data_IF_565809994090
#
_entry.id   IF_565809994090
#
_cell.length_a   1.000
_cell.length_b   1.000
_cell.length_c   1.000
_cell.angle_alpha   90.00
_cell.angle_beta   90.00
_cell.angle_gamma   90.00
#
_symmetry.space_group_name_H-M   'P 1'
#
loop_
_entity.id
_entity.type
_entity.pdbx_description
1 polymer ?
#
# COMPACT_ATOMS: atom_id res chain seq x y z
N UNK A 1 -26.01 -64.33 18.78
CA UNK A 1 -26.07 -62.44 18.26
C UNK A 1 -24.50 -62.36 17.67
N UNK A 2 -24.95 -62.05 16.28
CA UNK A 2 -24.24 -61.45 14.78
C UNK A 2 -22.31 -61.03 15.62
N UNK A 3 -21.38 -60.73 15.27
CA UNK A 3 -20.54 -60.86 13.83
C UNK A 3 -21.10 -59.39 13.33
N UNK A 4 -19.71 -58.89 13.21
CA UNK A 4 -18.25 -58.63 12.84
C UNK A 4 -17.82 -57.60 12.65
N UNK A 5 -16.50 -57.65 12.30
CA UNK A 5 -15.11 -56.62 11.98
C UNK A 5 -15.42 -56.20 10.65
N UNK A 6 -15.28 -54.93 10.47
CA UNK A 6 -14.84 -54.53 9.38
C UNK A 6 -14.33 -52.54 9.75
N UNK A 7 -12.79 -52.56 9.55
CA UNK A 7 -12.39 -52.33 8.07
C UNK A 7 -12.81 -50.79 7.02
N UNK A 8 -11.71 -50.16 6.96
CA UNK A 8 -11.16 -49.12 6.01
C UNK A 8 -11.97 -47.50 5.70
N UNK A 9 -11.33 -46.61 5.25
CA UNK A 9 -10.02 -46.43 4.31
C UNK A 9 -9.65 -44.96 4.86
N UNK A 10 -8.43 -45.03 4.60
CA UNK A 10 -7.82 -43.75 4.16
C UNK A 10 -8.35 -42.79 3.31
N UNK A 11 -8.39 -41.62 3.16
CA UNK A 11 -7.97 -41.13 1.42
C UNK A 11 -8.00 -39.10 2.27
N UNK A 12 -6.61 -39.33 1.77
CA UNK A 12 -6.01 -37.92 1.31
C UNK A 12 -6.99 -36.98 1.14
N UNK A 13 -6.52 -35.47 1.11
CA UNK A 13 -5.97 -34.47 0.55
C UNK A 13 -5.92 -33.42 1.10
N UNK A 14 -4.96 -33.08 0.79
CA UNK A 14 -4.25 -31.44 0.92
C UNK A 14 -4.50 -30.88 -0.38
N UNK A 15 -5.36 -30.31 -0.66
CA UNK A 15 -4.92 -29.24 -1.52
C UNK A 15 -4.70 -28.32 -1.25
N UNK A 16 -3.04 -27.82 -1.91
CA UNK A 16 -2.60 -26.79 -1.97
C UNK A 16 -3.46 -25.68 -3.08
N UNK A 17 -3.86 -24.52 -2.62
CA UNK A 17 -3.87 -23.60 -3.78
C UNK A 17 -2.61 -23.27 -4.35
N UNK A 18 -2.18 -23.95 -5.41
CA UNK A 18 -1.15 -23.59 -6.67
C UNK A 18 -2.48 -22.41 -7.45
N UNK A 19 -2.19 -21.33 -6.94
CA UNK A 19 -2.69 -20.31 -7.86
C UNK A 19 -1.73 -19.90 -9.20
N UNK A 20 -2.40 -20.56 -10.52
CA UNK A 20 -1.63 -20.75 -12.02
C UNK A 20 -1.96 -19.54 -12.17
N UNK A 21 -0.93 -18.56 -12.28
CA UNK A 21 -1.30 -17.13 -12.82
C UNK A 21 -0.43 -17.86 -14.10
N UNK A 22 -1.81 -17.54 -15.25
CA UNK A 22 -1.65 -17.42 -16.28
C UNK A 22 -0.29 -16.31 -16.94
N UNK A 23 1.16 -16.79 -17.31
CA UNK A 23 1.68 -15.98 -18.06
C UNK A 23 1.72 -16.02 -19.50
N UNK A 24 0.85 -15.01 -19.72
CA UNK A 24 0.83 -14.62 -21.18
C UNK A 24 1.86 -14.05 -21.97
N UNK A 25 1.94 -15.00 -22.60
CA UNK A 25 3.63 -14.45 -23.47
C UNK A 25 3.24 -13.92 -24.66
N UNK A 26 3.21 -12.51 -24.38
CA UNK A 26 3.25 -11.37 -25.74
C UNK A 26 4.11 -9.89 -25.34
N UNK A 27 4.65 -9.71 -26.04
CA UNK A 27 5.80 -8.72 -25.94
C UNK A 27 7.07 -8.12 -24.93
N UNK A 28 7.93 -7.92 -25.70
CA UNK A 28 9.67 -8.04 -25.34
C UNK A 28 9.63 -6.53 -24.10
N UNK A 29 10.16 -6.70 -23.28
CA UNK A 29 11.32 -6.01 -22.28
C UNK A 29 10.64 -5.10 -21.27
N UNK A 30 9.32 -4.99 -21.30
CA UNK A 30 8.38 -3.72 -20.19
C UNK A 30 8.53 -4.28 -18.70
N UNK A 31 9.26 -5.60 -18.43
CA UNK A 31 9.04 -6.19 -17.21
C UNK A 31 10.09 -6.29 -16.24
N UNK A 32 10.73 -5.90 -16.30
CA UNK A 32 12.59 -6.06 -15.51
C UNK A 32 11.63 -5.11 -14.43
N UNK A 33 12.03 -5.10 -13.23
CA UNK A 33 12.01 -4.64 -12.30
C UNK A 33 13.28 -3.29 -12.03
N UNK A 34 13.15 -2.27 -11.83
CA UNK A 34 14.10 -1.09 -11.82
C UNK A 34 14.68 -1.30 -9.92
N UNK A 35 15.01 -2.25 -9.92
CA UNK A 35 16.05 -2.14 -8.77
C UNK A 35 16.85 -3.31 -8.87
N UNK A 36 17.51 -3.15 -7.46
CA UNK A 36 18.80 -3.15 -7.13
C UNK A 36 19.29 -3.68 -5.65
N UNK A 37 20.13 -4.86 -5.62
CA UNK A 37 20.56 -5.44 -4.11
C UNK A 37 21.98 -4.89 -4.13
N UNK A 38 22.50 -4.02 -2.70
CA UNK A 38 23.43 -3.62 -2.44
C UNK A 38 24.09 -5.04 -2.04
N UNK A 39 25.73 -5.13 -2.71
CA UNK A 39 26.17 -6.61 -2.23
C UNK A 39 26.88 -6.07 -0.72
N UNK A 40 27.05 -5.14 -0.52
CA UNK A 40 28.15 -4.78 0.36
C UNK A 40 26.99 -4.33 1.94
N UNK A 41 25.84 -4.03 2.00
CA UNK A 41 25.02 -3.60 3.01
C UNK A 41 23.49 -4.32 2.84
N UNK A 42 23.22 -5.01 1.81
CA UNK A 42 22.11 -6.33 1.60
C UNK A 42 20.98 -5.34 1.35
N UNK A 43 20.94 -4.29 1.62
CA UNK A 43 19.90 -3.31 1.14
C UNK A 43 19.14 -2.97 -0.24
N UNK A 44 18.45 -2.99 -0.30
CA UNK A 44 17.11 -2.61 -1.42
C UNK A 44 17.34 -1.56 -1.84
N UNK A 45 17.37 -1.35 -3.28
CA UNK A 45 17.21 0.16 -3.94
C UNK A 45 16.22 -0.06 -5.10
N UNK A 46 15.24 0.79 -5.16
CA UNK A 46 13.91 0.99 -6.01
C UNK A 46 13.83 2.16 -6.32
N UNK A 47 14.76 1.92 -7.94
CA UNK A 47 14.12 2.80 -8.20
C UNK A 47 13.42 3.42 -9.47
N UNK A 48 12.48 2.43 -9.32
CA UNK A 48 10.90 2.79 -9.89
C UNK A 48 9.73 4.02 -9.56
N UNK A 49 10.51 4.54 -8.52
CA UNK A 49 9.26 6.08 -7.77
C UNK A 49 9.94 7.14 -8.94
N UNK A 50 10.73 6.85 -9.21
CA UNK A 50 11.22 7.85 -10.25
C UNK A 50 11.71 7.78 -11.60
N UNK A 51 11.21 6.33 -12.25
CA UNK A 51 10.44 6.47 -13.45
C UNK A 51 9.37 6.72 -13.83
N UNK A 52 9.49 7.78 -14.88
CA UNK A 52 8.00 8.29 -14.68
C UNK A 52 7.81 7.72 -16.55
N UNK A 53 6.22 7.83 -16.29
CA UNK A 53 5.42 6.96 -17.24
C UNK A 53 4.63 8.17 -17.65
N UNK A 54 3.90 8.16 -19.35
CA UNK A 54 3.23 9.32 -19.89
C UNK A 54 1.56 9.13 -19.02
N UNK A 55 1.06 10.49 -18.51
CA UNK A 55 0.16 10.47 -17.99
C UNK A 55 -1.26 10.00 -17.91
N UNK A 56 -2.11 9.33 -17.42
CA UNK A 56 -3.18 8.56 -17.96
C UNK A 56 -4.00 9.78 -17.54
N UNK A 57 -4.86 10.15 -18.95
CA UNK A 57 -5.76 10.63 -19.29
C UNK A 57 -7.26 10.76 -19.07
N UNK A 58 -7.93 10.87 -18.04
CA UNK A 58 -9.48 10.69 -18.16
C UNK A 58 -10.11 12.12 -18.44
N UNK A 59 -10.93 12.13 -19.51
CA UNK A 59 -12.16 13.63 -20.00
C UNK A 59 -10.90 14.74 -20.33
N UNK A 60 -9.18 14.82 -20.09
CA UNK A 60 -8.43 15.48 -20.70
C UNK A 60 -7.81 15.97 -19.47
N UNK A 61 -8.54 15.56 -18.39
CA UNK A 61 -7.78 15.65 -16.80
C UNK A 61 -7.04 14.75 -16.45
N UNK A 62 -5.79 14.81 -15.87
CA UNK A 62 -4.70 13.65 -15.56
C UNK A 62 -5.39 12.62 -14.13
N UNK A 63 -5.38 11.80 -14.32
CA UNK A 63 -5.95 10.91 -13.05
C UNK A 63 -5.42 10.98 -11.51
N UNK A 64 -3.83 11.13 -11.89
CA UNK A 64 -3.00 11.38 -10.75
C UNK A 64 -2.60 12.70 -10.72
N UNK A 65 -2.89 13.99 -9.97
CA UNK A 65 -2.34 14.99 -10.23
C UNK A 65 -0.69 14.82 -10.05
N UNK A 66 0.02 14.27 -9.65
CA UNK A 66 1.44 13.63 -9.06
C UNK A 66 1.98 13.44 -10.82
N UNK A 67 1.39 13.44 -11.27
CA UNK A 67 2.03 12.08 -12.52
C UNK A 67 2.47 13.39 -13.62
N UNK A 68 4.05 13.35 -13.49
CA UNK A 68 4.77 14.33 -14.44
C UNK A 68 4.56 14.17 -15.98
N UNK A 69 4.63 15.44 -16.66
CA UNK A 69 4.20 15.25 -18.22
C UNK A 69 4.85 15.28 -19.00
N UNK A 70 6.49 15.47 -18.45
CA UNK A 70 7.80 15.75 -18.83
C UNK A 70 8.70 14.89 -18.39
N UNK A 71 10.01 14.36 -19.47
CA UNK A 71 10.98 13.72 -18.56
C UNK A 71 11.98 14.40 -17.68
N UNK A 72 12.97 13.97 -17.24
CA UNK A 72 13.80 14.75 -16.18
C UNK A 72 15.11 15.42 -17.09
N UNK A 73 15.30 16.74 -16.59
CA UNK A 73 15.72 17.80 -17.49
C UNK A 73 17.43 17.83 -16.76
N UNK A 74 18.66 17.62 -17.35
CA UNK A 74 19.32 18.12 -16.88
C UNK A 74 20.39 19.30 -17.55
N UNK A 75 20.98 20.43 -17.24
CA UNK A 75 21.61 21.47 -17.84
C UNK A 75 23.16 20.97 -18.41
N UNK A 76 23.52 20.94 -19.37
CA UNK A 76 24.85 20.57 -19.98
C UNK A 76 25.79 21.93 -19.27
N UNK A 77 26.16 22.07 -18.28
CA UNK A 77 26.94 23.52 -18.17
C UNK A 77 28.19 23.88 -18.64
N UNK A 78 28.62 22.69 -19.37
CA UNK A 78 30.37 22.68 -20.16
C UNK A 78 29.74 22.77 -21.61
N UNK A 79 28.58 21.57 -21.93
CA UNK A 79 28.20 21.07 -23.16
C UNK A 79 27.22 21.82 -23.97
N UNK A 80 27.19 22.42 -25.53
CA UNK A 80 26.78 23.33 -25.59
C UNK A 80 24.98 22.83 -25.91
N UNK A 81 24.45 21.75 -24.65
CA UNK A 81 23.03 21.45 -25.19
C UNK A 81 22.80 20.76 -23.70
N UNK A 82 21.30 20.98 -23.95
CA UNK A 82 20.36 20.38 -22.92
C UNK A 82 20.28 18.53 -23.18
N UNK A 83 20.41 18.18 -21.67
CA UNK A 83 20.05 16.84 -21.56
C UNK A 83 18.27 16.35 -21.30
N UNK A 84 17.60 15.24 -22.31
CA UNK A 84 16.39 14.96 -21.21
C UNK A 84 16.04 14.09 -21.43
N UNK A 85 15.83 13.03 -20.02
CA UNK A 85 16.44 11.83 -19.62
C UNK A 85 15.17 10.91 -18.90
N UNK A 86 15.11 9.82 -18.47
CA UNK A 86 14.42 9.01 -17.67
C UNK A 86 15.03 8.38 -17.21
N UNK A 87 14.31 7.54 -16.47
CA UNK A 87 15.52 6.27 -15.74
C UNK A 87 14.63 4.85 -15.71
N UNK A 88 14.83 3.84 -15.62
CA UNK A 88 14.32 2.98 -16.17
C UNK A 88 12.98 2.83 -17.13
N UNK A 89 12.96 3.93 -18.08
CA UNK A 89 11.49 3.96 -18.70
C UNK A 89 12.50 4.94 -19.89
N UNK A 90 11.47 4.77 -21.38
CA UNK A 90 11.74 5.46 -22.54
C UNK A 90 10.78 7.12 -21.98
N UNK A 91 11.66 8.42 -22.83
CA UNK A 91 11.77 9.76 -22.48
C UNK A 91 10.03 9.55 -22.89
N UNK A 92 9.11 10.28 -22.32
CA UNK A 92 7.71 10.79 -22.02
C UNK A 92 7.55 11.67 -23.42
N UNK A 93 8.96 12.11 -24.17
CA UNK A 93 8.64 13.33 -25.25
C UNK A 93 8.36 12.16 -26.21
N UNK A 94 7.40 12.59 -27.25
CA UNK A 94 7.45 11.67 -28.72
C UNK A 94 9.08 12.42 -29.78
N UNK A 95 10.08 11.28 -29.55
CA UNK A 95 11.29 11.30 -30.31
C UNK A 95 11.07 10.99 -31.39
N UNK A 96 11.38 11.87 -32.53
CA UNK A 96 11.82 10.80 -34.22
C UNK A 96 12.99 11.53 -34.50
N UNK A 97 13.12 10.90 -35.72
CA UNK A 97 13.92 11.47 -36.66
C UNK A 97 15.81 11.65 -35.90
N UNK A 98 15.55 10.62 -35.04
CA UNK A 98 17.34 10.41 -34.16
C UNK A 98 18.06 10.11 -35.25
N UNK A 99 19.20 10.91 -35.28
CA UNK A 99 20.57 10.59 -35.81
C UNK A 99 21.04 9.23 -35.65
N UNK A 100 20.94 8.35 -37.11
CA UNK A 100 21.55 7.22 -36.57
C UNK A 100 20.92 6.13 -36.10
N UNK A 101 20.00 6.65 -35.65
CA UNK A 101 18.84 5.36 -34.60
C UNK A 101 17.99 4.49 -35.66
N UNK A 102 17.79 3.48 -35.79
CA UNK A 102 16.46 2.68 -36.92
C UNK A 102 15.05 3.46 -36.14
N UNK A 103 14.10 3.51 -36.88
CA UNK A 103 12.63 4.34 -36.58
C UNK A 103 11.73 2.89 -35.83
N UNK A 104 12.07 1.73 -35.49
CA UNK A 104 11.79 0.73 -34.74
C UNK A 104 12.27 1.25 -33.04
N UNK A 105 13.37 1.61 -33.19
CA UNK A 105 14.00 1.69 -31.93
C UNK A 105 13.72 3.17 -31.25
N UNK A 106 13.22 4.19 -31.22
CA UNK A 106 12.74 5.58 -31.49
C UNK A 106 11.81 5.55 -30.02
N UNK A 107 10.88 4.29 -29.94
CA UNK A 107 10.15 4.36 -28.76
C UNK A 107 11.09 3.98 -27.76
N UNK A 108 12.33 3.28 -27.69
CA UNK A 108 13.06 3.14 -27.03
C UNK A 108 14.47 3.93 -26.14
N UNK A 109 14.14 5.45 -26.56
CA UNK A 109 15.01 5.90 -26.30
C UNK A 109 15.17 6.48 -24.87
N UNK A 110 16.05 6.36 -24.14
CA UNK A 110 16.02 6.69 -22.71
C UNK A 110 16.01 8.06 -22.27
N UNK A 111 17.15 8.15 -23.12
CA UNK A 111 17.98 9.86 -23.08
C UNK A 111 18.55 10.36 -23.95
N UNK A 112 18.44 11.65 -24.77
CA UNK A 112 18.42 12.59 -25.45
C UNK A 112 19.33 13.78 -25.39
N UNK A 113 19.60 14.67 -25.86
CA UNK A 113 20.42 16.14 -26.46
C UNK A 113 19.65 16.61 -27.97
N UNK A 114 19.32 17.22 -27.76
CA UNK A 114 18.88 18.57 -28.97
C UNK A 114 20.07 19.21 -29.39
N UNK A 115 21.01 19.30 -30.70
CA UNK A 115 21.70 20.01 -31.24
C UNK A 115 21.41 20.60 -32.50
N UNK A 116 21.48 21.60 -32.97
CA UNK A 116 21.21 22.42 -34.68
C UNK A 116 20.02 22.15 -34.96
N UNK A 117 19.17 21.64 -34.02
CA UNK A 117 17.82 20.98 -34.60
C UNK A 117 18.00 19.60 -34.96
N UNK A 118 18.69 18.78 -34.58
CA UNK A 118 19.13 17.42 -34.50
C UNK A 118 18.91 16.46 -33.42
N UNK A 119 18.04 15.53 -32.96
CA UNK A 119 18.50 14.78 -31.82
C UNK A 119 18.84 13.74 -31.85
N UNK A 120 20.09 13.82 -31.03
CA UNK A 120 20.89 12.71 -31.20
C UNK A 120 20.65 11.84 -29.46
N UNK A 121 20.48 10.51 -29.41
CA UNK A 121 19.95 9.45 -28.58
C UNK A 121 21.63 9.22 -27.71
N UNK A 122 21.65 9.05 -26.57
CA UNK A 122 22.59 8.88 -25.89
C UNK A 122 22.40 7.74 -24.85
N UNK A 123 21.46 6.97 -25.73
CA UNK A 123 21.60 5.95 -24.95
C UNK A 123 19.53 5.15 -25.01
N UNK A 124 19.81 4.00 -24.78
CA UNK A 124 17.93 3.14 -25.05
C UNK A 124 18.39 2.76 -23.31
N UNK A 125 16.74 2.53 -23.24
CA UNK A 125 16.35 2.36 -22.11
C UNK A 125 17.02 0.64 -21.41
N UNK A 126 17.43 0.75 -19.86
CA UNK A 126 17.55 -0.19 -19.33
C UNK A 126 17.10 -0.35 -17.76
N UNK A 127 16.67 -1.39 -17.25
CA UNK A 127 16.15 -1.54 -16.08
C UNK A 127 17.01 -1.66 -15.07
N UNK A 128 17.92 -2.28 -15.55
CA UNK A 128 18.96 -3.38 -14.58
C UNK A 128 19.87 -2.37 -13.95
N UNK A 129 19.85 -1.32 -13.27
CA UNK A 129 20.82 -0.86 -12.00
C UNK A 129 21.57 -1.51 -11.46
N UNK A 130 22.78 -1.54 -11.55
CA UNK A 130 23.81 -2.27 -10.63
C UNK A 130 24.62 -1.47 -9.61
N UNK A 131 25.63 -1.96 -8.58
CA UNK A 131 26.79 -1.45 -8.07
C UNK A 131 28.07 -1.36 -8.40
N UNK A 132 28.55 -0.56 -8.54
CA UNK A 132 30.39 -0.21 -9.10
C UNK A 132 30.86 0.10 -7.10
N UNK A 133 31.39 -0.86 -6.82
CA UNK A 133 32.04 -0.18 -5.64
C UNK A 133 30.42 -0.26 -4.17
N UNK A 134 30.79 1.19 -4.19
CA UNK A 134 29.48 1.50 -3.10
C UNK A 134 28.66 2.43 -3.94
N UNK A 135 28.66 2.92 -5.15
CA UNK A 135 27.93 3.65 -5.89
C UNK A 135 26.93 2.80 -6.92
N UNK A 136 25.96 2.95 -6.64
CA UNK A 136 24.47 2.77 -7.34
C UNK A 136 24.36 3.25 -9.06
N UNK A 137 24.65 2.73 -10.12
CA UNK A 137 24.72 3.27 -11.22
C UNK A 137 23.81 1.97 -12.35
N UNK A 138 23.53 2.90 -13.02
CA UNK A 138 22.56 3.01 -14.51
C UNK A 138 23.47 2.86 -15.74
N UNK A 139 23.32 2.19 -16.57
CA UNK A 139 23.93 1.76 -18.32
C UNK A 139 23.47 1.91 -19.21
N UNK A 140 23.34 3.06 -19.85
CA UNK A 140 22.19 2.98 -21.41
C UNK A 140 22.96 2.99 -22.22
N UNK A 141 23.19 1.97 -23.48
CA UNK A 141 23.95 1.70 -24.90
C UNK A 141 23.05 1.77 -25.60
N UNK A 142 23.69 1.79 -26.99
CA UNK A 142 22.94 1.63 -28.02
C UNK A 142 22.40 2.92 -28.58
N UNK A 143 22.87 4.09 -28.36
CA UNK A 143 22.36 5.49 -28.84
C UNK A 143 22.97 5.74 -30.23
N UNK A 144 22.77 7.06 -30.37
CA UNK A 144 23.58 7.70 -31.85
C UNK A 144 24.83 7.06 -32.02
N UNK A 145 25.20 7.63 -33.57
CA UNK A 145 26.54 7.02 -33.34
C UNK A 145 27.83 7.60 -32.93
N UNK A 146 28.78 7.15 -32.53
CA UNK A 146 29.78 8.50 -32.15
C UNK A 146 30.44 9.36 -33.41
N UNK A 147 30.75 10.78 -33.16
CA UNK A 147 31.68 11.44 -33.73
C UNK A 147 33.01 10.79 -34.22
N UNK A 148 33.50 10.48 -35.38
CA UNK A 148 35.08 10.13 -35.70
C UNK A 148 35.38 8.85 -35.78
N UNK A 149 34.32 7.96 -35.12
CA UNK A 149 34.81 6.59 -35.26
C UNK A 149 33.97 6.14 -36.58
N UNK A 150 34.53 5.05 -37.30
CA UNK A 150 33.86 4.43 -38.46
C UNK A 150 32.66 3.27 -37.95
N UNK A 151 31.60 3.86 -37.57
CA UNK A 151 30.19 3.55 -37.16
C UNK A 151 29.64 2.35 -36.09
N UNK A 152 30.90 1.75 -35.93
CA UNK A 152 30.86 0.83 -34.40
C UNK A 152 30.50 1.27 -33.33
N UNK A 153 30.93 2.08 -32.71
CA UNK A 153 30.67 2.98 -31.47
C UNK A 153 29.51 3.71 -31.57
N UNK A 154 28.62 3.76 -30.19
CA UNK A 154 27.56 3.91 -29.90
C UNK A 154 27.43 4.69 -28.82
N UNK A 155 26.96 6.21 -28.74
CA UNK A 155 26.57 6.61 -27.78
C UNK A 155 26.13 5.91 -26.57
N UNK A 156 26.43 6.42 -25.19
CA UNK A 156 26.01 5.62 -24.47
C UNK A 156 26.07 6.39 -22.68
N UNK A 157 25.22 6.68 -21.96
CA UNK A 157 25.13 7.57 -20.91
C UNK A 157 25.37 6.09 -19.20
N UNK A 158 25.84 7.05 -18.41
CA UNK A 158 26.19 6.04 -17.20
C UNK A 158 25.82 7.02 -16.08
N UNK A 159 24.74 6.72 -15.54
CA UNK A 159 24.23 7.67 -14.22
C UNK A 159 24.56 7.41 -12.84
N UNK A 160 25.32 7.68 -12.37
CA UNK A 160 25.64 7.43 -10.59
C UNK A 160 24.44 7.89 -9.69
N UNK A 161 23.49 7.18 -9.28
CA UNK A 161 22.43 7.51 -8.24
C UNK A 161 23.71 7.91 -6.66
N UNK A 162 22.68 9.21 -6.21
CA UNK A 162 23.07 9.46 -4.72
C UNK A 162 21.82 9.59 -4.08
N UNK A 163 22.45 9.17 -2.93
CA UNK A 163 20.89 9.38 -1.70
C UNK A 163 20.65 10.99 -1.72
N UNK A 164 19.53 11.26 -1.23
CA UNK A 164 19.22 12.43 -0.87
C UNK A 164 17.87 12.58 -0.58
N UNK A 165 18.34 12.68 1.42
CA UNK A 165 16.58 12.29 1.77
C UNK A 165 15.68 13.82 1.91
N UNK A 166 16.45 14.76 1.26
CA UNK A 166 15.74 16.24 1.40
C UNK A 166 14.69 16.44 0.16
N UNK A 167 15.03 15.25 -0.78
CA UNK A 167 14.69 15.27 -2.30
C UNK A 167 13.10 14.21 -1.82
N UNK A 168 11.61 15.22 -3.05
CA UNK A 168 10.37 14.24 -3.04
C UNK A 168 10.77 12.83 -2.90
N UNK A 169 9.72 12.04 -2.75
CA UNK A 169 9.65 10.61 -2.81
C UNK A 169 10.01 10.56 -4.34
N UNK A 170 9.12 11.05 -4.96
CA UNK A 170 9.05 11.11 -6.58
C UNK A 170 10.13 11.45 -7.36
N UNK A 171 10.60 12.65 -6.44
CA UNK A 171 11.98 13.55 -7.11
C UNK A 171 13.63 13.14 -7.57
N UNK A 172 13.66 12.96 -8.67
CA UNK A 172 14.54 13.13 -8.91
C UNK A 172 15.82 14.35 -9.72
N UNK A 173 16.73 14.45 -9.46
CA UNK A 173 17.85 16.20 -9.85
C UNK A 173 18.37 15.49 -10.38
N UNK A 174 19.11 14.92 -11.81
CA UNK A 174 19.77 14.84 -12.60
C UNK A 174 20.73 15.84 -12.68
N UNK A 175 21.97 16.05 -13.12
CA UNK A 175 22.32 16.60 -13.28
C UNK A 175 24.12 16.19 -13.86
N UNK A 176 24.35 17.12 -14.82
CA UNK A 176 25.47 16.47 -15.93
C UNK A 176 26.65 16.77 -14.81
N UNK A 177 27.78 15.79 -15.00
CA UNK A 177 29.32 15.69 -14.77
C UNK A 177 30.10 16.06 -15.94
N UNK A 178 29.90 15.22 -16.98
CA UNK A 178 30.66 15.82 -18.24
C UNK A 178 30.34 14.55 -19.29
N UNK A 179 31.81 14.46 -20.19
CA UNK A 179 31.69 13.67 -21.26
C UNK A 179 32.73 13.62 -21.38
N UNK A 180 33.76 12.45 -21.75
CA UNK A 180 35.14 12.35 -22.17
C UNK A 180 35.51 12.25 -23.80
N UNK A 181 34.63 11.86 -24.43
CA UNK A 181 35.16 11.55 -25.71
C UNK A 181 33.94 12.10 -26.81
N UNK A 182 32.39 12.65 -26.15
CA UNK A 182 31.10 13.02 -26.87
C UNK A 182 30.62 11.72 -27.24
N UNK A 183 31.08 10.58 -26.46
CA UNK A 183 30.63 9.21 -26.89
C UNK A 183 29.83 8.71 -25.63
N UNK A 184 30.53 8.73 -24.72
CA UNK A 184 30.29 8.72 -23.18
C UNK A 184 29.79 9.67 -22.64
N UNK A 185 28.52 10.00 -21.67
CA UNK A 185 28.33 11.02 -20.90
C UNK A 185 27.86 10.31 -19.30
N UNK A 186 28.25 10.95 -18.18
CA UNK A 186 28.23 10.86 -16.78
C UNK A 186 27.21 12.02 -16.43
N UNK A 187 26.05 11.76 -15.58
CA UNK A 187 25.19 12.03 -15.10
C UNK A 187 25.34 11.47 -13.33
N UNK A 188 25.28 12.56 -12.48
CA UNK A 188 24.92 12.61 -10.97
C UNK A 188 23.61 12.86 -10.89
N UNK A 189 22.66 11.25 -10.27
CA UNK A 189 21.56 11.72 -9.81
C UNK A 189 21.27 11.93 -8.54
N UNK A 190 20.56 12.90 -8.15
CA UNK A 190 20.59 12.68 -6.75
C UNK A 190 18.59 12.74 -6.14
N UNK A 191 18.35 11.47 -5.74
CA UNK A 191 17.10 11.44 -4.98
C UNK A 191 17.00 10.35 -3.97
N UNK A 192 15.94 10.75 -3.33
CA UNK A 192 15.16 9.65 -2.06
C UNK A 192 15.16 8.14 -2.64
N UNK A 193 15.15 7.97 -3.67
CA UNK A 193 14.81 6.52 -4.05
C UNK A 193 15.81 5.43 -4.20
N UNK A 194 17.12 6.74 -4.42
CA UNK A 194 18.53 5.82 -3.96
C UNK A 194 19.18 5.85 -2.42
N UNK A 195 18.34 6.21 -1.62
CA UNK A 195 18.28 5.69 0.13
C UNK A 195 17.52 4.26 0.21
N UNK A 196 18.73 3.69 -0.04
CA UNK A 196 18.11 1.71 0.31
C UNK A 196 17.19 1.88 1.20
N UNK A 197 16.04 0.99 1.01
CA UNK A 197 15.35 0.91 1.76
C UNK A 197 15.71 -0.35 2.51
N UNK A 198 15.68 -1.19 4.00
CA UNK A 198 15.39 -2.06 4.36
C UNK A 198 14.58 -2.58 3.75
N UNK A 199 14.45 -3.59 3.01
CA UNK A 199 13.72 -4.44 2.84
C UNK A 199 13.08 -5.27 3.81
N UNK A 200 11.97 -5.41 4.18
CA UNK A 200 11.40 -6.45 5.28
C UNK A 200 11.65 -7.49 4.89
N UNK A 201 12.44 -8.23 4.69
CA UNK A 201 12.49 -9.72 3.90
C UNK A 201 11.82 -10.11 5.26
N UNK A 202 10.50 -11.13 4.74
CA UNK A 202 9.91 -11.96 5.70
C UNK A 202 10.26 -12.35 5.98
N UNK A 203 11.53 -12.96 6.05
CA UNK A 203 12.45 -14.21 6.64
C UNK A 203 13.41 -12.96 7.58
N UNK A 204 13.83 -12.33 7.94
CA UNK A 204 14.60 -11.19 8.70
C UNK A 204 13.32 -11.34 9.97
N UNK A 205 13.64 -11.66 10.86
CA UNK A 205 12.94 -11.58 12.23
C UNK A 205 13.12 -9.90 12.95
N UNK A 206 13.42 -8.85 11.97
CA UNK A 206 12.59 -7.48 12.42
C UNK A 206 11.66 -7.02 13.10
N UNK A 207 11.72 -7.08 14.64
CA UNK A 207 10.17 -5.92 14.96
C UNK A 207 10.24 -4.50 14.57
N UNK A 208 9.28 -4.77 13.50
CA UNK A 208 9.27 -3.34 12.91
C UNK A 208 9.41 -1.93 13.87
N UNK A 209 8.96 -0.17 14.00
CA UNK A 209 8.45 0.51 15.15
C UNK A 209 7.73 -0.12 15.34
N UNK A 210 6.29 -0.20 15.34
CA UNK A 210 4.73 -0.66 16.00
C UNK A 210 5.29 -1.77 16.48
N UNK A 211 6.02 -2.93 16.25
CA UNK A 211 6.29 -4.21 17.15
C UNK A 211 7.20 -3.78 18.30
N UNK A 212 7.56 -2.94 18.07
CA UNK A 212 8.40 -2.45 19.16
C UNK A 212 7.63 -1.94 20.62
N UNK A 213 6.66 -0.65 20.04
CA UNK A 213 5.81 -0.28 20.79
C UNK A 213 4.81 -0.96 21.59
N UNK A 214 4.38 -2.55 20.23
CA UNK A 214 3.64 -3.20 20.86
C UNK A 214 4.16 -4.07 22.20
N UNK A 215 5.48 -4.38 22.07
CA UNK A 215 6.24 -5.30 23.33
C UNK A 215 6.17 -4.46 24.53
N UNK A 216 7.02 -3.22 24.69
CA UNK A 216 6.68 -2.11 25.30
C UNK A 216 5.79 -1.83 26.66
N UNK A 217 4.02 -1.99 25.50
CA UNK A 217 3.26 -1.44 26.12
C UNK A 217 2.47 -3.02 26.93
N UNK A 218 2.90 -4.07 26.08
CA UNK A 218 2.84 -5.74 26.61
C UNK A 218 3.24 -5.58 27.99
N UNK A 219 4.44 -5.75 28.09
CA UNK A 219 5.80 -5.76 29.14
C UNK A 219 5.01 -4.85 30.38
N UNK A 220 4.16 -3.25 29.92
CA UNK A 220 3.92 -2.25 31.18
C UNK A 220 2.69 -3.02 31.58
N UNK A 221 1.37 -3.25 30.72
CA UNK A 221 0.24 -3.94 31.12
C UNK A 221 0.93 -5.36 32.41
N UNK A 222 1.45 -6.20 31.93
CA UNK A 222 1.89 -7.37 32.75
C UNK A 222 2.42 -6.89 34.11
N UNK A 223 3.18 -5.96 34.17
CA UNK A 223 3.77 -5.08 35.45
C UNK A 223 3.14 -4.83 36.15
N UNK A 224 2.35 -4.00 35.44
CA UNK A 224 1.49 -3.50 36.02
C UNK A 224 -0.33 -4.52 36.94
N UNK A 225 -0.52 -5.07 35.96
CA UNK A 225 -1.50 -6.36 36.31
C UNK A 225 -0.86 -7.13 37.55
N UNK A 226 0.47 -7.30 36.96
CA UNK A 226 1.33 -8.61 38.10
C UNK A 226 1.34 -7.97 39.51
N UNK A 227 2.32 -6.53 39.15
CA UNK A 227 2.55 -5.94 40.91
C UNK A 227 1.55 -5.37 41.55
N UNK A 228 0.63 -4.75 41.02
CA UNK A 228 -0.42 -4.63 41.30
C UNK A 228 -1.61 -5.53 41.74
N UNK A 229 -1.30 -6.63 41.27
CA UNK A 229 -2.20 -7.95 42.24
C UNK A 229 -1.55 -8.54 43.06
N UNK A 230 -0.20 -8.28 43.45
CA UNK A 230 0.66 -8.60 44.37
C UNK A 230 0.64 -8.01 45.43
N UNK A 231 0.67 -6.54 45.04
CA UNK A 231 0.22 -5.09 45.58
C UNK A 231 -0.85 -5.33 46.70
N UNK A 232 -2.31 -5.43 45.88
CA UNK A 232 -3.60 -5.74 46.85
C UNK A 232 -3.67 -7.48 47.49
N UNK A 233 -2.61 -7.86 46.87
CA UNK A 233 -3.04 -9.63 48.00
C UNK A 233 -1.95 -9.31 48.81
N UNK A 234 -0.54 -8.87 48.77
CA UNK A 234 0.50 -9.30 50.12
C UNK A 234 -0.22 -8.14 51.06
N UNK A 235 -0.23 -6.42 50.74
CA UNK A 235 -0.21 -5.52 51.61
C UNK A 235 -1.46 -5.06 51.93
N UNK A 236 -2.42 -5.26 51.19
CA UNK A 236 -4.20 -4.98 51.33
C UNK A 236 -5.16 -6.56 51.41
N UNK A 237 -4.34 -7.56 51.29
CA UNK A 237 -5.34 -8.43 52.38
C UNK A 237 -6.73 -8.44 51.39
N UNK A 238 -6.56 -8.24 50.04
CA UNK A 238 -8.23 -8.31 49.76
C UNK A 238 -8.01 -9.81 49.15
N UNK A 239 -9.32 -10.61 48.83
CA UNK A 239 -9.40 -11.68 48.25
C UNK A 239 -10.67 -11.43 47.10
N UNK A 240 -10.26 -12.40 46.18
CA UNK A 240 -11.09 -12.51 44.94
C UNK A 240 -10.62 -11.71 43.52
N UNK A 241 -11.79 -11.41 43.06
CA UNK A 241 -11.55 -10.54 41.43
C UNK A 241 -11.08 -9.29 42.05
N UNK A 242 -11.39 -8.98 43.60
CA UNK A 242 -10.73 -7.45 43.69
C UNK A 242 -9.84 -7.15 43.26
N UNK A 243 -8.43 -8.04 43.36
CA UNK A 243 -7.34 -7.74 43.59
C UNK A 243 -6.75 -7.31 41.94
N UNK A 244 -7.47 -7.23 41.15
CA UNK A 244 -7.13 -6.38 39.80
C UNK A 244 -6.82 -4.68 40.22
N UNK A 245 -6.12 -4.04 39.84
CA UNK A 245 -5.89 -2.33 39.32
C UNK A 245 -6.74 -2.10 38.71
N UNK A 246 -8.06 -1.39 39.01
CA UNK A 246 -9.11 -0.86 38.14
C UNK A 246 -9.50 -1.65 37.26
N UNK A 247 -10.02 -2.82 37.67
CA UNK A 247 -10.84 -3.85 37.17
C UNK A 247 -11.77 -3.53 36.06
N UNK A 248 -12.64 -2.54 36.30
CA UNK A 248 -14.35 -1.81 35.72
C UNK A 248 -13.41 -1.80 34.51
N UNK A 249 -12.73 -0.75 34.60
CA UNK A 249 -11.67 -0.28 33.12
C UNK A 249 -11.01 -1.53 32.20
N UNK A 250 -10.53 -2.55 32.62
CA UNK A 250 -10.19 -3.86 32.24
C UNK A 250 -11.43 -4.46 31.38
N UNK A 251 -12.64 -4.31 32.46
CA UNK A 251 -13.63 -5.48 31.81
C UNK A 251 -14.18 -4.69 30.86
N UNK A 252 -14.11 -3.19 30.42
CA UNK A 252 -14.98 -2.22 29.50
C UNK A 252 -14.10 -2.86 28.50
N UNK A 253 -12.48 -2.68 28.36
CA UNK A 253 -11.39 -3.00 27.44
C UNK A 253 -11.90 -4.17 26.71
N UNK A 254 -11.76 -5.41 27.16
CA UNK A 254 -12.44 -6.98 26.82
C UNK A 254 -13.19 -6.70 26.20
N UNK A 255 -14.43 -6.39 26.84
CA UNK A 255 -15.91 -5.98 26.26
C UNK A 255 -16.03 -5.11 24.99
N UNK A 256 -15.56 -4.56 25.00
CA UNK A 256 -15.30 -3.39 23.64
C UNK A 256 -14.52 -4.22 22.65
N UNK A 257 -13.44 -4.83 22.90
CA UNK A 257 -12.73 -5.20 21.44
C UNK A 257 -13.81 -6.92 21.28
N UNK A 258 -14.51 -7.45 22.52
CA UNK A 258 -15.42 -8.95 22.14
C UNK A 258 -16.26 -8.51 20.83
N UNK A 259 -17.10 -7.18 21.74
CA UNK A 259 -18.04 -6.36 20.93
C UNK A 259 -17.89 -5.99 19.17
N UNK A 260 -16.59 -5.56 19.23
CA UNK A 260 -15.95 -5.26 17.48
C UNK A 260 -15.62 -6.02 17.13
N UNK A 261 -15.00 -7.41 17.47
CA UNK A 261 -14.75 -8.31 16.74
C UNK A 261 -15.89 -9.44 16.28
N UNK A 262 -17.13 -9.28 16.80
CA UNK A 262 -18.60 -9.79 16.57
C UNK A 262 -19.35 -8.85 15.59
N UNK A 263 -19.13 -7.69 15.29
CA UNK A 263 -19.24 -6.91 14.72
C UNK A 263 -18.69 -7.00 13.69
N UNK A 264 -17.41 -6.77 13.23
CA UNK A 264 -16.27 -7.34 12.18
C UNK A 264 -16.66 -8.82 11.46
N UNK A 265 -17.01 -9.81 12.20
CA UNK A 265 -17.34 -11.14 11.91
C UNK A 265 -18.72 -11.11 11.28
N UNK A 266 -20.03 -10.55 11.84
CA UNK A 266 -20.93 -10.62 11.23
C UNK A 266 -20.93 -9.78 9.81
N UNK A 267 -20.23 -8.48 9.77
CA UNK A 267 -20.05 -8.31 8.50
C UNK A 267 -19.29 -9.22 7.66
N UNK A 268 -18.50 -9.47 7.68
CA UNK A 268 -17.58 -10.56 6.75
C UNK A 268 -18.85 -11.59 6.11
N UNK A 269 -19.81 -12.70 7.45
CA UNK A 269 -20.65 -13.72 7.33
C UNK A 269 -21.37 -12.57 6.17
N UNK A 270 -22.19 -11.43 6.37
CA UNK A 270 -23.05 -10.97 5.52
C UNK A 270 -22.49 -10.60 3.96
N UNK A 271 -20.78 -10.46 3.52
CA UNK A 271 -20.21 -10.38 2.41
C UNK A 271 -19.70 -11.34 1.79
N UNK A 272 -20.10 -12.56 2.60
CA UNK A 272 -19.96 -14.11 2.11
C UNK A 272 -21.79 -14.29 0.94
N UNK A 273 -21.93 -14.22 -0.18
CA UNK A 273 -23.28 -14.59 -1.09
C UNK A 273 -23.53 -15.97 -0.02
N UNK A 274 -24.64 -16.24 0.80
CA UNK A 274 -25.24 -17.27 1.17
C UNK A 274 -26.56 -17.43 0.69
N UNK A 275 -26.25 -18.02 -1.10
CA UNK A 275 -26.98 -18.73 -1.94
C UNK A 275 -28.43 -19.22 -1.00
N UNK A 276 -29.39 -18.83 -0.86
CA UNK A 276 -30.67 -18.86 0.14
C UNK A 276 -31.34 -18.69 -1.36
N UNK A 277 -31.65 -19.89 -1.84
CA UNK A 277 -32.55 -20.50 -3.11
C UNK A 277 -33.72 -20.45 -2.36
N UNK A 278 -34.89 -19.24 -3.35
CA UNK A 278 -36.11 -18.84 -3.37
C UNK A 278 -37.29 -20.07 -3.49
N UNK A 279 -37.68 -20.89 -2.46
CA UNK A 279 -38.15 -22.12 -2.99
C UNK A 279 -39.79 -21.89 -2.73
N UNK A 280 -40.23 -21.40 -4.33
CA UNK A 280 -41.93 -21.36 -4.45
C UNK A 280 -42.74 -22.06 -2.91
N UNK A 281 -43.68 -21.57 -3.23
CA UNK A 281 -45.00 -21.95 -2.26
C UNK A 281 -46.11 -20.63 -2.46
N UNK A 282 -47.03 -21.03 -3.02
CA UNK A 282 -48.35 -19.99 -3.75
C UNK A 282 -49.59 -20.19 -2.46
N UNK A 283 -50.27 -19.40 -3.01
CA UNK A 283 -52.05 -18.87 -3.06
C UNK A 283 -52.65 -19.01 -1.55
N UNK A 284 -53.31 -18.29 -0.73
CA UNK A 284 -55.05 -17.91 -1.22
C UNK A 284 -55.40 -17.11 -1.64
N UNK A 285 -56.44 -16.25 -2.60
CA UNK A 285 -56.90 -15.06 -2.15
C UNK A 285 -58.14 -15.69 -1.43
N UNK A 286 -58.84 -14.62 -0.38
CA UNK A 286 -60.16 -14.48 -0.52
C UNK A 286 -60.33 -12.86 -0.83
N UNK A 287 -60.94 -12.44 -1.82
CA UNK A 287 -61.62 -10.98 -2.62
C UNK A 287 -62.70 -10.78 -1.88
N UNK A 288 -63.22 -9.25 -1.54
CA UNK A 288 -64.11 -8.69 -2.08
C UNK A 288 -64.29 -7.17 -1.72
N UNK A 289 -64.21 -6.38 -2.35
CA UNK A 289 -64.88 -4.94 -2.88
C UNK A 289 -64.15 -4.04 -1.90
N UNK A 290 -63.56 -2.95 -2.71
CA UNK A 290 -63.24 -1.33 -2.41
C UNK A 290 -62.07 -0.77 -3.05
N UNK A 291 -62.54 0.47 -3.85
CA UNK A 291 -61.62 1.45 -4.71
C UNK A 291 -60.50 2.17 -3.58
N UNK A 292 -59.69 2.30 -3.63
CA UNK A 292 -58.96 2.78 -2.77
C UNK A 292 -57.01 3.02 -3.38
N UNK A 293 -57.10 4.52 -3.72
CA UNK A 293 -55.68 4.93 -3.99
C UNK A 293 -54.60 5.06 -3.18
N UNK A 294 -53.31 4.99 -3.73
CA UNK A 294 -52.39 5.24 -3.28
C UNK A 294 -52.06 6.74 -3.31
N UNK A 295 -51.63 7.84 -2.37
CA UNK A 295 -50.83 8.63 -1.92
C UNK A 295 -50.89 9.16 -0.47
N UNK A 296 -49.39 8.70 0.46
CA UNK A 296 -49.18 9.78 0.46
C UNK A 296 -49.46 9.86 2.43
N UNK A 297 -47.94 10.81 3.00
CA UNK A 297 -47.89 11.20 4.32
C UNK A 297 -47.88 10.50 5.68
N UNK A 298 -47.43 10.69 6.15
CA UNK A 298 -46.25 11.90 7.28
C UNK A 298 -47.27 12.20 8.19
N UNK A 299 -46.96 11.86 9.33
CA UNK A 299 -47.89 12.53 10.58
C UNK A 299 -48.42 12.31 11.67
N UNK A 300 -48.01 12.39 12.88
CA UNK A 300 -48.38 12.90 14.09
C UNK A 300 -49.45 11.76 14.74
N UNK A 301 -48.85 11.51 15.97
CA UNK A 301 -50.00 12.21 17.40
C UNK A 301 -51.48 11.11 17.24
N UNK A 302 -51.22 10.30 18.57
CA UNK A 302 -52.47 10.11 19.45
C UNK A 302 -52.86 9.35 19.86
N UNK A 303 -52.71 9.09 21.54
CA UNK A 303 -53.08 8.39 22.85
C UNK A 303 -54.16 7.98 22.17
N UNK A 304 -54.47 6.28 22.62
CA UNK A 304 -54.72 5.61 24.42
C UNK A 304 -54.29 4.08 24.23
N UNK A 305 -54.13 3.56 25.48
CA UNK A 305 -54.18 3.83 26.65
C UNK A 305 -54.66 2.65 27.17
N UNK A 306 -53.82 1.68 28.02
CA UNK A 306 -54.06 0.49 29.17
C UNK A 306 -53.21 -0.32 29.19
N UNK A 307 -52.65 -1.09 29.69
CA UNK A 307 -52.42 -0.47 31.18
C UNK A 307 -51.31 -1.28 31.92
N UNK A 308 -50.54 -0.83 32.66
CA UNK A 308 -49.90 -2.06 33.73
C UNK A 308 -47.98 -1.26 33.67
N UNK A 309 -47.68 -0.27 34.81
CA UNK A 309 -47.66 0.07 35.93
C UNK A 309 -46.61 -1.22 37.05
N UNK A 310 -45.68 -0.59 37.26
CA UNK A 310 -44.83 -0.67 38.17
C UNK A 310 -43.37 -0.21 37.84
N UNK A 311 -42.51 0.71 38.33
CA UNK A 311 -42.62 1.64 39.72
C UNK A 311 -41.54 2.42 39.48
N UNK A 312 -42.10 3.83 39.17
CA UNK A 312 -41.31 4.74 39.58
C UNK A 312 -42.18 5.77 40.23
N UNK A 313 -42.76 5.53 41.04
CA UNK A 313 -43.11 6.20 42.33
C UNK A 313 -42.59 5.98 43.81
N UNK A 314 -41.76 4.68 43.10
CA UNK A 314 -40.43 4.29 44.54
C UNK A 314 -39.40 4.70 44.46
N UNK A 315 -38.83 5.13 43.07
CA UNK A 315 -37.65 6.45 43.38
C UNK A 315 -37.70 7.52 43.45
N UNK A 316 -39.21 7.93 43.66
CA UNK A 316 -39.11 9.84 43.97
C UNK A 316 -39.34 9.67 45.71
N UNK A 317 -39.74 8.59 46.08
CA UNK A 317 -40.22 8.15 47.91
C UNK A 317 -38.90 8.55 48.59
N UNK A 318 -37.65 7.67 47.78
CA UNK A 318 -36.41 7.55 48.34
C UNK A 318 -35.53 9.28 48.32
N UNK A 319 -36.19 10.01 47.39
CA UNK A 319 -35.04 11.03 47.61
C UNK A 319 -35.96 11.74 48.71
N UNK A 320 -37.55 12.11 48.64
CA UNK A 320 -38.21 13.01 49.54
C UNK A 320 -37.17 12.69 51.06
N UNK A 321 -36.96 11.15 51.47
CA UNK A 321 -36.49 11.38 52.83
C UNK A 321 -34.88 11.70 53.27
N UNK A 322 -34.30 12.25 52.47
CA UNK A 322 -32.58 12.28 52.18
C UNK A 322 -32.19 14.19 52.31
N UNK A 323 -33.88 14.60 52.01
CA UNK A 323 -33.98 16.30 52.43
C UNK A 323 -33.84 16.77 53.69
N UNK A 324 -34.73 15.54 54.59
CA UNK A 324 -34.99 16.14 55.80
C UNK A 324 -34.12 15.85 56.87
N UNK A 325 -32.92 15.32 56.38
CA UNK A 325 -31.91 14.68 57.65
C UNK A 325 -30.89 16.16 57.47
N UNK A 326 -30.87 17.40 57.13
CA UNK A 326 -30.22 17.99 56.76
C UNK A 326 -30.50 19.60 57.45
N UNK A 327 -31.92 19.65 57.81
CA UNK A 327 -32.40 21.03 58.28
C UNK A 327 -32.40 21.33 60.45
N UNK A 328 -31.85 20.33 61.07
CA UNK A 328 -31.40 20.24 62.46
C UNK A 328 -30.60 19.44 62.92
#
# INVERSE_FOLDING_TARGET
MRLSHFAHPSLLLLSSVLGLSNADKTHLNDDSPCVARSPVSGLYFDLSAISLYPPKLKNGKKVSPEDRDRSWHSKGHDYPANFTLNICAPVIEDVKDVVGVDSSRWGNVSAYYEREGKIYSIGEQASDPFFRGRKLVLNYTDGSPCPGSNSTRRKSTMMSFLCDRDATATGANPSFVGTMDSCTYFFEVRSSAACGGIAVDPHSGGLGPAGVFGIIIFIAIVAYLGGGCAYQRTVMHQRGWRQCPNFSLWAGIFDFFKDLGVIVYSSLANCLPRKRSPSSGGYVRTGTDGRGSFIGAIGGRGTRGSGGRGDVDAENRLIDQLDEEWED
#
